data_IF_666426488093
#
_entry.id   IF_666426488093
#
_cell.length_a   1.000
_cell.length_b   1.000
_cell.length_c   1.000
_cell.angle_alpha   90.00
_cell.angle_beta   90.00
_cell.angle_gamma   90.00
#
_symmetry.space_group_name_H-M   'P 1'
#
loop_
_entity.id
_entity.type
_entity.pdbx_description
1 polymer ?
#
# COMPACT_ATOMS: atom_id res chain seq x y z
N UNK A 1 55.44 11.42 15.80
CA UNK A 1 54.29 10.29 14.56
C UNK A 1 53.32 11.42 14.09
N UNK A 2 53.20 11.49 12.83
CA UNK A 2 51.98 12.03 12.41
C UNK A 2 50.50 11.01 11.79
N UNK A 3 49.78 11.44 12.89
CA UNK A 3 48.72 10.64 12.69
C UNK A 3 48.30 10.37 10.93
N UNK A 4 47.82 9.20 11.48
CA UNK A 4 46.88 8.53 10.18
C UNK A 4 45.81 9.27 9.70
N UNK A 5 45.75 10.21 8.42
CA UNK A 5 44.80 10.72 7.95
C UNK A 5 43.42 9.85 7.87
N UNK A 6 42.30 10.32 8.55
CA UNK A 6 41.27 9.21 7.65
C UNK A 6 40.92 9.69 6.61
N UNK A 7 41.06 9.59 5.56
CA UNK A 7 40.96 9.61 4.26
C UNK A 7 39.35 9.44 3.78
N UNK A 8 38.96 8.50 4.85
CA UNK A 8 37.35 8.47 4.49
C UNK A 8 36.49 9.95 4.61
N UNK A 9 36.88 11.06 5.59
CA UNK A 9 35.79 12.25 5.80
C UNK A 9 36.43 13.27 4.50
N UNK A 10 37.74 13.13 3.67
CA UNK A 10 38.03 13.82 2.35
C UNK A 10 37.33 13.55 0.81
N UNK A 11 36.55 12.28 1.12
CA UNK A 11 35.52 11.98 0.05
C UNK A 11 34.87 13.31 -0.42
N UNK A 12 34.44 13.32 -2.01
CA UNK A 12 33.82 13.86 -2.10
C UNK A 12 32.12 13.01 -1.42
N UNK A 13 31.23 14.25 -1.32
CA UNK A 13 29.89 13.82 -0.77
C UNK A 13 29.15 12.94 -1.24
N UNK A 14 29.19 12.44 -2.38
CA UNK A 14 28.53 11.79 -3.77
C UNK A 14 29.63 10.10 -3.07
N UNK A 15 30.42 10.48 -3.08
CA UNK A 15 30.89 9.05 -2.59
C UNK A 15 30.72 8.52 -1.08
N UNK A 16 30.54 9.21 -0.50
CA UNK A 16 29.99 9.27 0.75
C UNK A 16 28.32 8.54 0.63
N UNK A 17 27.96 9.48 -0.14
CA UNK A 17 26.03 8.96 0.23
C UNK A 17 25.96 7.78 -0.74
N UNK A 18 27.04 7.50 -1.64
CA UNK A 18 26.79 6.43 -2.37
C UNK A 18 26.70 5.12 -1.40
N UNK A 19 28.44 4.84 -0.36
CA UNK A 19 28.50 4.15 0.42
C UNK A 19 27.61 3.76 1.86
N UNK A 20 26.84 5.10 2.18
CA UNK A 20 25.92 5.37 3.36
C UNK A 20 24.68 4.89 2.84
N UNK A 21 24.43 5.35 1.41
CA UNK A 21 23.30 4.21 0.94
C UNK A 21 22.91 2.66 1.02
N UNK A 22 24.32 2.01 0.75
CA UNK A 22 24.52 0.59 0.90
C UNK A 22 24.37 0.08 2.55
N UNK A 23 24.45 1.06 3.52
CA UNK A 23 24.53 0.84 4.84
C UNK A 23 22.94 0.91 5.32
N UNK A 24 23.42 0.00 5.99
CA UNK A 24 21.66 -0.65 7.04
C UNK A 24 21.34 0.76 7.64
N UNK A 25 20.24 0.69 8.71
CA UNK A 25 19.93 1.88 9.35
C UNK A 25 21.12 2.66 10.77
N UNK A 26 21.46 1.35 11.36
CA UNK A 26 21.81 1.68 12.40
C UNK A 26 23.76 1.98 12.15
N UNK A 27 23.99 1.05 10.87
CA UNK A 27 25.47 1.59 10.18
C UNK A 27 25.20 2.81 9.41
N UNK A 28 24.28 3.58 9.03
CA UNK A 28 24.47 4.82 9.17
C UNK A 28 24.39 5.91 9.83
N UNK A 29 23.63 5.32 11.09
CA UNK A 29 23.66 6.61 12.56
C UNK A 29 25.31 6.32 12.84
N UNK A 30 25.92 4.89 13.40
CA UNK A 30 27.14 4.57 13.64
C UNK A 30 28.22 5.57 12.55
N UNK A 31 28.26 5.55 11.19
CA UNK A 31 28.98 6.25 10.32
C UNK A 31 28.83 8.00 10.50
N UNK A 32 27.78 8.37 11.34
CA UNK A 32 26.98 10.05 11.11
C UNK A 32 28.66 10.13 12.54
N UNK A 33 28.30 9.20 13.48
CA UNK A 33 28.73 9.10 14.83
C UNK A 33 30.21 9.47 15.05
N UNK A 34 31.16 8.97 13.65
CA UNK A 34 32.58 8.94 13.78
C UNK A 34 33.08 10.25 14.03
N UNK A 35 32.20 11.22 12.94
CA UNK A 35 32.48 12.44 12.93
C UNK A 35 32.02 13.81 12.20
N UNK A 36 32.38 14.82 12.54
CA UNK A 36 30.69 15.95 12.25
C UNK A 36 31.19 16.16 10.63
N UNK A 37 32.21 16.03 9.60
CA UNK A 37 32.19 15.96 8.28
C UNK A 37 31.36 14.95 7.65
N UNK A 38 31.65 13.81 8.37
CA UNK A 38 30.76 12.67 7.73
C UNK A 38 29.35 13.06 8.14
N UNK A 39 28.83 12.98 9.48
CA UNK A 39 27.76 13.57 9.81
C UNK A 39 26.72 14.66 8.74
N UNK A 40 27.43 15.52 8.63
CA UNK A 40 27.08 16.68 7.39
C UNK A 40 27.17 15.63 6.09
N UNK A 41 27.97 15.24 5.34
CA UNK A 41 28.39 14.67 4.02
C UNK A 41 26.95 13.29 3.73
N UNK A 42 26.53 12.59 5.29
CA UNK A 42 25.48 11.54 5.03
C UNK A 42 23.78 12.14 5.54
N UNK A 43 23.79 14.03 5.54
CA UNK A 43 22.78 14.40 6.39
C UNK A 43 21.58 13.81 5.43
N UNK A 44 22.04 14.24 4.01
CA UNK A 44 20.61 13.93 3.02
C UNK A 44 20.17 12.65 3.25
N UNK A 45 21.30 11.41 2.72
CA UNK A 45 20.42 9.89 2.84
C UNK A 45 19.93 10.16 4.66
N UNK A 46 20.45 10.40 5.60
CA UNK A 46 19.95 10.17 6.78
C UNK A 46 18.66 11.02 7.00
N UNK A 47 18.49 12.09 6.00
CA UNK A 47 17.36 12.50 6.57
C UNK A 47 16.07 11.83 5.84
N UNK A 48 16.66 11.45 4.31
CA UNK A 48 15.75 10.55 3.43
C UNK A 48 15.06 9.42 3.82
N UNK A 49 16.51 8.54 4.95
CA UNK A 49 15.56 7.67 5.77
C UNK A 49 15.12 7.03 6.83
N UNK A 50 15.01 8.17 7.80
CA UNK A 50 14.36 8.19 8.60
C UNK A 50 13.19 9.38 8.95
N UNK A 51 13.03 10.40 7.98
CA UNK A 51 12.28 11.36 8.18
C UNK A 51 11.31 11.37 6.94
N UNK A 52 11.28 10.72 5.74
CA UNK A 52 10.58 10.37 4.80
C UNK A 52 8.86 10.29 4.96
N UNK A 53 8.97 9.77 5.98
CA UNK A 53 7.34 9.45 6.99
C UNK A 53 7.98 9.56 8.13
N UNK A 54 6.84 10.01 8.70
CA UNK A 54 6.88 10.41 9.91
C UNK A 54 5.37 9.61 10.68
N UNK A 55 5.46 9.99 12.21
CA UNK A 55 4.48 8.71 12.45
C UNK A 55 3.33 9.72 13.72
N UNK A 56 2.13 9.59 13.60
CA UNK A 56 1.33 9.99 14.92
C UNK A 56 0.12 8.78 15.34
N UNK A 57 -0.47 9.03 16.50
CA UNK A 57 -1.56 7.81 16.92
C UNK A 57 -2.16 8.98 17.44
N UNK A 58 -2.20 10.07 16.76
CA UNK A 58 -3.33 11.41 17.40
C UNK A 58 -3.30 11.72 18.60
N UNK A 59 -1.97 11.38 19.52
CA UNK A 59 -2.18 11.38 21.09
C UNK A 59 -1.32 12.98 20.99
N UNK A 60 -1.55 13.77 21.86
CA UNK A 60 -1.17 15.19 22.50
C UNK A 60 0.52 15.10 21.60
N UNK A 61 0.66 14.04 22.91
CA UNK A 61 2.70 13.87 22.75
C UNK A 61 3.13 13.47 20.95
N UNK A 62 2.37 12.54 20.27
CA UNK A 62 2.89 12.17 19.07
C UNK A 62 2.77 13.59 18.13
N UNK A 63 1.32 14.44 17.89
CA UNK A 63 1.51 15.52 17.38
C UNK A 63 2.13 16.92 18.12
N UNK A 64 2.74 16.80 19.24
CA UNK A 64 3.60 17.86 19.46
C UNK A 64 5.08 17.59 18.45
N UNK A 65 5.09 16.23 18.24
CA UNK A 65 6.82 15.51 17.71
C UNK A 65 6.73 15.77 16.41
N UNK A 66 5.46 16.00 16.24
CA UNK A 66 4.77 16.30 14.32
C UNK A 66 5.67 17.89 14.51
N UNK A 67 4.88 18.66 15.37
CA UNK A 67 4.58 20.17 15.11
C UNK A 67 6.31 20.65 15.43
N UNK A 68 6.87 19.74 16.45
CA UNK A 68 8.67 20.35 16.56
C UNK A 68 9.45 20.38 15.61
N UNK A 69 8.74 18.82 14.56
CA UNK A 69 9.30 18.13 13.20
C UNK A 69 9.30 19.34 12.46
N UNK A 70 8.41 19.88 12.48
CA UNK A 70 7.79 20.55 11.20
C UNK A 70 8.77 22.44 10.94
N UNK A 71 8.74 22.43 12.33
CA UNK A 71 9.91 23.44 12.11
C UNK A 71 11.26 23.32 12.31
N UNK A 72 11.40 22.47 11.83
CA UNK A 72 13.15 21.91 11.80
C UNK A 72 12.97 21.98 10.11
N UNK A 73 13.87 23.50 10.07
CA UNK A 73 14.00 23.84 8.85
C UNK A 73 14.40 23.03 7.57
N UNK A 74 15.85 22.16 8.08
CA UNK A 74 16.46 21.27 7.24
C UNK A 74 16.03 19.80 7.18
N UNK A 75 15.02 19.49 8.23
CA UNK A 75 14.22 18.31 7.88
C UNK A 75 12.95 18.13 7.76
N UNK A 76 12.33 19.53 7.71
CA UNK A 76 10.83 19.41 7.14
C UNK A 76 10.71 19.08 5.56
N UNK A 77 11.47 19.68 4.74
CA UNK A 77 11.55 19.07 2.73
C UNK A 77 11.86 18.05 2.48
N UNK A 78 12.21 16.89 3.75
CA UNK A 78 12.52 15.05 3.21
C UNK A 78 11.13 14.72 3.93
N UNK A 79 10.03 15.33 4.42
CA UNK A 79 9.06 14.50 5.03
C UNK A 79 7.83 14.61 3.62
N UNK A 80 7.44 13.56 3.37
CA UNK A 80 6.59 12.96 1.79
C UNK A 80 5.59 12.45 2.42
N UNK A 81 5.58 11.57 3.76
CA UNK A 81 4.43 11.23 4.45
C UNK A 81 3.91 11.38 5.95
N UNK A 82 2.63 10.93 6.12
CA UNK A 82 2.40 10.95 7.69
C UNK A 82 1.54 9.33 7.95
N UNK A 83 2.25 8.97 8.80
CA UNK A 83 1.57 7.48 9.15
C UNK A 83 0.86 7.51 10.47
N UNK A 84 -0.58 7.36 10.27
CA UNK A 84 -1.30 6.58 11.50
C UNK A 84 -1.18 5.68 11.94
N UNK A 85 -0.27 5.74 12.83
CA UNK A 85 0.34 3.90 13.73
C UNK A 85 -0.27 4.24 14.88
N UNK A 86 -2.08 3.34 15.02
CA UNK A 86 -2.71 3.55 15.56
C UNK A 86 -3.00 1.75 16.47
N UNK A 87 -2.68 2.59 17.82
CA UNK A 87 -1.92 1.50 18.59
C UNK A 87 -2.75 1.73 20.16
N UNK A 88 -2.70 0.73 21.25
CA UNK A 88 -3.11 1.66 22.27
C UNK A 88 -2.97 3.22 22.97
N UNK A 89 -3.56 3.49 23.02
CA UNK A 89 -3.31 5.31 23.53
C UNK A 89 -3.47 6.43 22.17
N UNK A 90 -4.32 5.76 21.01
CA UNK A 90 -4.90 6.84 20.35
C UNK A 90 -5.30 7.57 20.39
N UNK A 91 -5.22 8.80 20.30
CA UNK A 91 -6.27 10.20 20.84
C UNK A 91 -6.13 10.69 22.44
N UNK A 92 -4.75 9.91 23.28
CA UNK A 92 -4.48 10.10 24.53
C UNK A 92 -3.77 11.61 24.84
N UNK A 93 -4.51 12.27 25.69
CA UNK A 93 -3.98 13.86 25.91
C UNK A 93 -5.05 14.62 25.56
N UNK A 94 -5.68 14.75 24.81
CA UNK A 94 -7.13 15.23 24.13
C UNK A 94 -7.96 15.05 24.78
N UNK A 95 -9.22 16.47 24.56
CA UNK A 95 -10.52 15.86 24.55
C UNK A 95 -11.55 15.55 22.96
N UNK A 96 -12.20 14.81 23.25
CA UNK A 96 -12.91 14.31 22.01
C UNK A 96 -14.10 14.59 22.17
N UNK A 97 -14.88 15.30 21.41
CA UNK A 97 -16.38 15.56 21.61
C UNK A 97 -16.92 14.53 20.33
N UNK A 98 -18.31 14.35 20.93
CA UNK A 98 -18.78 13.10 20.42
C UNK A 98 -20.53 13.59 20.24
N UNK A 99 -20.96 13.17 18.88
CA UNK A 99 -22.47 13.00 19.04
C UNK A 99 -22.98 11.86 19.80
N UNK A 100 -24.11 11.65 20.30
CA UNK A 100 -24.78 10.84 20.90
C UNK A 100 -24.71 9.50 20.38
N UNK A 101 -25.15 9.72 18.81
CA UNK A 101 -24.96 8.21 18.10
C UNK A 101 -23.24 7.64 17.21
N UNK A 102 -22.02 8.68 18.30
CA UNK A 102 -20.99 7.73 18.41
C UNK A 102 -19.99 8.63 17.61
N UNK A 103 -20.59 9.35 16.52
CA UNK A 103 -18.93 9.50 15.92
C UNK A 103 -18.67 11.12 16.32
N UNK A 104 -16.91 11.46 16.29
CA UNK A 104 -17.03 12.36 16.37
C UNK A 104 -17.24 14.01 15.81
N UNK A 105 -18.09 15.01 16.50
CA UNK A 105 -18.71 15.84 16.13
C UNK A 105 -17.74 17.20 15.40
N UNK A 106 -16.42 17.35 16.15
CA UNK A 106 -15.60 18.45 15.72
C UNK A 106 -14.68 18.37 15.51
N UNK A 107 -13.87 17.17 14.80
CA UNK A 107 -12.12 17.29 14.58
C UNK A 107 -11.26 18.10 14.81
N UNK A 108 -11.74 19.03 13.86
CA UNK A 108 -11.36 20.86 13.52
C UNK A 108 -11.02 21.47 14.60
N UNK A 109 -12.08 21.37 15.57
CA UNK A 109 -12.22 22.17 16.88
C UNK A 109 -11.59 21.78 17.76
N UNK A 110 -10.46 20.71 17.64
CA UNK A 110 -9.09 20.04 18.45
C UNK A 110 -7.89 21.20 18.19
N UNK A 111 -7.56 21.56 18.35
CA UNK A 111 -6.22 22.91 18.59
C UNK A 111 -5.40 21.96 18.29
N UNK A 112 -4.95 20.72 18.54
CA UNK A 112 -3.78 20.11 18.15
C UNK A 112 -3.84 19.36 16.82
N UNK A 113 -5.26 18.97 16.29
CA UNK A 113 -5.34 18.92 14.95
C UNK A 113 -5.97 19.98 14.01
N UNK A 114 -6.14 20.74 14.56
CA UNK A 114 -5.91 22.74 13.92
C UNK A 114 -4.27 22.86 13.61
N UNK A 115 -3.54 22.38 14.65
CA UNK A 115 -2.29 22.79 14.24
C UNK A 115 -1.54 21.61 13.26
N UNK A 116 -1.95 20.72 13.32
CA UNK A 116 -1.46 19.56 12.27
C UNK A 116 -1.79 20.28 11.04
N UNK A 117 -2.97 20.12 10.68
CA UNK A 117 -3.63 20.54 9.46
C UNK A 117 -2.80 22.04 8.98
N UNK A 118 -2.34 23.50 9.68
CA UNK A 118 -1.87 23.98 9.76
C UNK A 118 0.33 23.78 9.21
N UNK A 119 0.72 22.80 9.98
CA UNK A 119 1.72 22.55 9.48
C UNK A 119 1.95 21.54 8.25
N UNK A 120 0.88 21.15 7.70
CA UNK A 120 0.35 19.85 6.74
C UNK A 120 0.38 21.46 5.39
N UNK A 121 -0.30 22.22 5.70
CA UNK A 121 -0.52 23.66 4.72
C UNK A 121 0.69 24.16 4.37
N UNK A 122 1.91 24.63 5.52
CA UNK A 122 2.25 25.69 5.82
C UNK A 122 3.87 25.06 5.64
N UNK A 123 4.22 24.00 6.80
CA UNK A 123 5.70 23.74 6.90
C UNK A 123 6.10 22.61 6.14
N UNK A 124 5.08 20.89 6.35
CA UNK A 124 5.01 20.07 5.74
C UNK A 124 4.35 19.51 4.07
N UNK A 125 4.88 20.78 3.04
CA UNK A 125 4.27 20.87 1.98
C UNK A 125 4.30 19.50 1.13
N UNK A 126 5.57 18.59 1.44
CA UNK A 126 5.93 17.84 0.65
C UNK A 126 4.93 16.73 0.85
N UNK A 127 4.27 16.55 2.53
CA UNK A 127 3.87 15.51 2.88
C UNK A 127 1.99 15.36 2.20
N UNK A 128 2.05 14.67 1.25
CA UNK A 128 0.86 14.35 0.22
C UNK A 128 0.91 12.44 0.35
N UNK A 129 1.91 11.77 1.20
CA UNK A 129 1.26 9.81 1.31
C UNK A 129 0.87 10.40 2.50
N UNK A 130 -0.36 9.52 2.59
CA UNK A 130 -1.04 9.04 4.02
C UNK A 130 -1.03 7.25 3.98
N UNK A 131 -1.32 6.86 5.10
CA UNK A 131 -0.98 5.84 5.67
C UNK A 131 -1.59 5.66 6.84
N UNK A 132 -2.82 4.63 7.25
CA UNK A 132 -3.38 4.12 8.25
C UNK A 132 -3.50 2.82 8.59
N UNK A 133 -2.67 2.75 9.31
CA UNK A 133 -2.64 1.43 9.97
C UNK A 133 -2.86 1.00 11.18
N UNK A 134 -4.19 -0.17 11.19
CA UNK A 134 -4.65 -0.53 12.11
C UNK A 134 -4.87 -2.18 12.64
N UNK A 135 -3.88 -2.73 13.52
CA UNK A 135 -3.47 -3.47 14.45
C UNK A 135 -3.44 -4.38 15.09
N UNK A 136 -4.79 -3.06 15.81
CA UNK A 136 -5.60 -3.82 17.23
C UNK A 136 -7.02 -3.38 16.98
N UNK A 137 -7.91 -4.42 17.31
CA UNK A 137 -9.30 -4.40 17.41
C UNK A 137 -9.97 -3.40 17.64
N UNK A 138 -11.18 -3.05 17.30
CA UNK A 138 -11.45 -1.91 18.12
C UNK A 138 -12.32 -2.43 19.74
N UNK A 139 -11.51 -1.62 20.71
CA UNK A 139 -11.72 -2.06 21.56
C UNK A 139 -13.92 -1.96 21.61
N UNK A 140 -14.00 -2.16 22.93
CA UNK A 140 -15.83 -1.96 23.45
C UNK A 140 -15.72 -0.16 23.43
N UNK A 141 -16.50 0.21 22.63
CA UNK A 141 -16.67 1.34 22.85
C UNK A 141 -17.44 2.08 23.89
N UNK A 142 -16.30 2.58 24.60
CA UNK A 142 -16.18 3.22 25.23
C UNK A 142 -15.90 4.67 24.96
N UNK A 143 -16.93 5.66 24.90
CA UNK A 143 -17.21 6.83 24.30
C UNK A 143 -16.15 8.26 24.23
N UNK A 144 -15.49 7.20 25.36
CA UNK A 144 -14.37 8.26 26.23
C UNK A 144 -13.14 8.31 25.68
N UNK A 145 -13.21 7.54 24.56
CA UNK A 145 -11.83 7.08 23.73
C UNK A 145 -11.81 7.15 22.24
N UNK A 146 -10.77 7.59 21.76
CA UNK A 146 -10.49 7.59 19.75
C UNK A 146 -10.60 6.52 19.59
N UNK A 147 -11.76 5.85 18.58
CA UNK A 147 -11.14 4.85 18.21
C UNK A 147 -10.51 4.55 16.98
N UNK A 148 -9.86 3.66 16.16
CA UNK A 148 -9.30 3.46 14.73
C UNK A 148 -10.39 4.49 14.05
N UNK A 149 -11.36 4.20 14.35
CA UNK A 149 -12.92 4.12 12.84
C UNK A 149 -12.54 6.11 12.93
N UNK A 150 -12.56 6.64 14.30
CA UNK A 150 -12.57 7.62 14.03
C UNK A 150 -11.05 8.30 14.11
N UNK A 151 -9.80 7.98 14.16
CA UNK A 151 -9.09 8.32 13.66
C UNK A 151 -8.87 8.69 11.65
N UNK A 152 -9.62 7.48 11.19
CA UNK A 152 -10.04 7.46 9.93
C UNK A 152 -11.04 9.01 9.37
N UNK A 153 -11.83 9.06 10.25
CA UNK A 153 -12.47 10.28 10.55
C UNK A 153 -11.81 11.58 10.24
N UNK A 154 -10.81 11.58 11.64
CA UNK A 154 -9.97 12.77 11.61
C UNK A 154 -9.45 12.82 10.33
N UNK A 155 -8.40 11.73 9.75
CA UNK A 155 -7.93 11.81 8.67
C UNK A 155 -9.03 12.43 7.13
N UNK A 156 -10.10 12.20 6.70
CA UNK A 156 -10.97 12.43 6.12
C UNK A 156 -11.23 14.51 6.52
N UNK A 157 -11.81 14.60 7.54
CA UNK A 157 -11.62 16.02 8.08
C UNK A 157 -10.71 16.96 7.50
N UNK A 158 -9.10 16.12 8.14
CA UNK A 158 -8.10 16.94 7.62
C UNK A 158 -7.85 17.23 6.44
N UNK A 159 -7.40 16.46 5.33
CA UNK A 159 -7.61 16.71 3.93
C UNK A 159 -8.79 17.25 3.45
N UNK A 160 -9.85 17.05 3.88
CA UNK A 160 -10.94 18.18 3.05
C UNK A 160 -10.48 19.53 3.59
N UNK A 161 -10.97 20.00 4.85
CA UNK A 161 -10.47 21.44 5.48
C UNK A 161 -9.13 21.77 4.69
N UNK A 162 -7.80 21.12 4.68
CA UNK A 162 -6.59 21.74 4.34
C UNK A 162 -6.89 21.88 3.09
N UNK A 163 -7.52 21.23 2.02
CA UNK A 163 -7.64 21.07 0.90
C UNK A 163 -6.56 20.26 0.17
N UNK A 164 -5.43 19.23 0.71
CA UNK A 164 -4.50 18.48 0.10
C UNK A 164 -4.74 17.95 -0.56
N UNK A 165 -3.68 18.24 -1.87
CA UNK A 165 -3.51 17.10 -3.00
C UNK A 165 -2.96 15.76 -2.80
N UNK A 166 -3.68 15.05 -1.67
CA UNK A 166 -3.13 13.56 -1.74
C UNK A 166 -3.22 13.17 -2.60
N UNK A 167 -1.52 12.36 -2.54
CA UNK A 167 -1.04 11.79 -4.18
C UNK A 167 -0.66 9.96 -3.78
N UNK A 168 -1.36 9.75 -2.72
CA UNK A 168 -1.01 8.28 -2.39
C UNK A 168 -1.65 7.87 -1.15
N UNK A 169 -2.42 7.01 -1.00
CA UNK A 169 -3.51 6.91 0.28
C UNK A 169 -3.95 5.12 0.79
N UNK A 170 -3.03 4.85 1.91
CA UNK A 170 -3.16 3.19 2.31
C UNK A 170 -4.28 2.77 3.62
N UNK A 171 -4.81 2.64 3.28
CA UNK A 171 -6.00 1.67 4.62
C UNK A 171 -5.99 0.49 5.10
N UNK A 172 -4.91 0.45 6.27
CA UNK A 172 -4.26 -1.45 6.16
C UNK A 172 -4.90 -1.03 7.43
N UNK A 173 -6.53 -2.52 7.43
CA UNK A 173 -7.12 -2.98 8.90
C UNK A 173 -6.52 -4.62 8.62
N UNK A 174 -5.62 -4.92 8.99
CA UNK A 174 -4.85 -6.20 8.94
C UNK A 174 -4.14 -6.73 9.79
N UNK A 175 -4.59 -7.98 10.89
CA UNK A 175 -3.60 -8.25 12.02
C UNK A 175 -2.90 -9.71 11.33
N UNK A 176 -1.78 -10.49 11.96
CA UNK A 176 -1.32 -11.38 11.57
C UNK A 176 -2.00 -12.79 12.30
N UNK A 177 -2.80 -12.67 13.43
CA UNK A 177 -2.80 -13.50 14.32
C UNK A 177 -4.66 -13.86 14.67
N UNK A 178 -5.81 -12.96 14.41
CA UNK A 178 -6.72 -13.36 14.58
C UNK A 178 -8.37 -12.25 14.25
N UNK A 179 -9.31 -13.07 13.34
CA UNK A 179 -10.80 -12.11 13.45
C UNK A 179 -10.91 -11.23 13.05
N UNK A 180 -11.10 -10.20 11.98
CA UNK A 180 -11.75 -9.06 11.53
C UNK A 180 -11.64 -7.97 12.12
N UNK A 181 -10.64 -6.98 12.08
CA UNK A 181 -10.50 -6.32 12.39
C UNK A 181 -11.99 -5.66 11.20
N UNK A 182 -12.71 -4.95 11.96
CA UNK A 182 -13.91 -4.15 11.07
C UNK A 182 -14.06 -2.65 11.72
N UNK A 183 -14.18 -1.72 10.81
CA UNK A 183 -14.32 -0.32 10.97
C UNK A 183 -15.89 -0.67 11.34
N UNK A 184 -16.11 0.55 12.10
CA UNK A 184 -17.35 0.73 12.77
C UNK A 184 -17.73 2.30 11.90
N UNK A 185 -18.86 2.21 11.01
CA UNK A 185 -18.70 2.67 10.01
C UNK A 185 -20.24 4.00 10.30
N UNK A 186 -20.72 3.79 10.98
CA UNK A 186 -21.18 4.45 11.83
C UNK A 186 -20.71 5.77 12.59
N UNK A 187 -19.33 5.62 12.67
CA UNK A 187 -18.54 6.66 13.07
C UNK A 187 -17.96 7.64 12.17
N UNK A 188 -18.34 7.15 10.44
CA UNK A 188 -17.24 8.05 9.34
C UNK A 188 -18.53 8.95 8.46
N UNK A 189 -18.03 9.68 8.04
CA UNK A 189 -19.06 10.77 7.25
C UNK A 189 -19.48 10.22 6.17
N UNK A 190 -21.06 9.75 6.39
CA UNK A 190 -21.62 9.16 5.71
C UNK A 190 -22.04 9.74 4.03
N UNK A 191 -21.64 10.88 3.98
CA UNK A 191 -21.69 11.59 2.61
C UNK A 191 -20.83 12.26 2.57
N UNK A 192 -19.48 11.49 2.74
CA UNK A 192 -18.19 11.84 2.31
C UNK A 192 -17.72 12.46 0.26
N UNK A 193 -18.17 11.14 -0.05
CA UNK A 193 -17.90 11.10 -1.30
C UNK A 193 -19.04 12.15 -2.33
N UNK A 194 -20.03 12.42 -1.28
CA UNK A 194 -20.73 13.45 -1.76
C UNK A 194 -20.13 15.39 -1.96
N UNK A 195 -19.24 14.74 -0.94
CA UNK A 195 -18.88 16.47 -1.00
C UNK A 195 -17.74 16.83 -2.05
N UNK A 196 -18.19 17.98 -2.51
CA UNK A 196 -17.08 18.43 -3.47
C UNK A 196 -16.17 18.68 -3.17
N UNK A 197 -15.48 19.30 -2.43
CA UNK A 197 -14.07 19.05 -1.56
C UNK A 197 -13.50 18.15 -1.55
N UNK A 198 -13.91 16.94 -1.17
CA UNK A 198 -13.73 15.76 -1.01
C UNK A 198 -13.14 15.11 -2.70
N UNK A 199 -14.05 14.94 -3.30
CA UNK A 199 -13.56 15.13 -4.79
C UNK A 199 -12.76 15.91 -5.40
N UNK A 200 -12.63 16.85 -5.02
CA UNK A 200 -10.99 17.92 -5.64
C UNK A 200 -10.04 17.95 -5.04
N UNK A 201 -9.98 16.95 -3.61
CA UNK A 201 -8.49 16.80 -2.74
C UNK A 201 -8.11 15.38 -3.51
N UNK A 202 -9.62 14.55 -3.41
CA UNK A 202 -9.35 12.84 -3.72
C UNK A 202 -9.03 12.43 -5.29
N UNK A 203 -9.61 13.40 -6.16
CA UNK A 203 -8.72 13.60 -7.51
C UNK A 203 -7.50 13.35 -7.87
N UNK A 204 -6.52 13.70 -6.80
CA UNK A 204 -5.36 13.63 -6.87
C UNK A 204 -4.69 12.35 -7.10
N UNK A 205 -5.27 11.43 -6.12
CA UNK A 205 -4.64 10.09 -6.02
C UNK A 205 -4.04 9.68 -7.37
N UNK A 206 -2.90 9.77 -6.74
CA UNK A 206 -2.31 8.60 -7.94
C UNK A 206 -2.31 6.93 -7.36
N UNK A 207 -2.22 6.55 -6.09
CA UNK A 207 -2.05 4.93 -5.43
C UNK A 207 -2.79 4.85 -4.29
N UNK A 208 -3.61 4.06 -4.33
CA UNK A 208 -4.25 3.55 -3.66
C UNK A 208 -4.49 1.82 -2.84
N UNK A 209 -4.20 1.89 -1.55
CA UNK A 209 -3.89 0.30 -1.14
C UNK A 209 -5.15 0.29 0.14
N UNK A 210 -6.04 -0.85 -0.34
CA UNK A 210 -7.25 -0.99 0.39
C UNK A 210 -6.92 -2.61 1.27
N UNK A 211 -5.67 -2.48 1.95
CA UNK A 211 -6.23 -4.06 3.27
C UNK A 211 -6.99 -4.70 4.07
N UNK A 212 -8.18 -4.68 3.82
CA UNK A 212 -9.03 -5.19 5.08
C UNK A 212 -10.33 -6.57 4.33
N UNK A 213 -11.04 -6.44 6.01
CA UNK A 213 -11.63 -7.90 5.61
C UNK A 213 -13.37 -7.18 5.25
N UNK A 214 -13.31 -7.43 3.84
CA UNK A 214 -14.65 -6.94 3.72
C UNK A 214 -16.38 -6.84 4.41
N UNK A 215 -17.20 -6.12 4.68
CA UNK A 215 -18.27 -6.41 5.46
C UNK A 215 -19.01 -5.95 4.73
N UNK A 216 -20.87 -5.79 4.81
CA UNK A 216 -21.75 -5.40 4.34
C UNK A 216 -21.89 -4.07 4.71
N UNK A 217 -20.84 -3.35 5.97
CA UNK A 217 -21.09 -2.28 6.13
C UNK A 217 -20.03 -1.05 5.23
N UNK A 218 -18.90 -1.73 5.09
CA UNK A 218 -17.69 -1.51 4.64
C UNK A 218 -17.60 -1.24 2.94
N UNK A 219 -18.55 -2.43 2.58
CA UNK A 219 -18.65 -2.30 1.46
C UNK A 219 -18.86 -1.30 0.88
N UNK A 220 -19.76 -0.30 0.67
CA UNK A 220 -20.12 0.81 -0.07
C UNK A 220 -18.79 1.57 0.26
N UNK A 221 -18.37 1.86 1.41
CA UNK A 221 -17.52 3.13 1.41
C UNK A 221 -16.14 2.66 0.74
N UNK A 222 -15.73 1.55 0.53
CA UNK A 222 -14.57 1.43 0.32
C UNK A 222 -14.84 1.53 -1.52
N UNK A 223 -15.95 1.12 -1.41
CA UNK A 223 -15.85 0.90 -3.28
C UNK A 223 -16.25 2.69 -3.96
N UNK A 224 -16.64 3.38 -3.26
CA UNK A 224 -16.75 5.09 -3.20
C UNK A 224 -15.17 5.32 -3.41
N UNK A 225 -14.45 5.03 -2.60
CA UNK A 225 -12.39 5.50 -2.39
C UNK A 225 -11.90 5.30 -3.79
N UNK A 226 -12.48 4.03 -3.99
CA UNK A 226 -12.03 3.53 -5.75
C UNK A 226 -12.58 4.51 -6.66
N UNK A 227 -14.15 4.26 -6.84
CA UNK A 227 -14.48 5.30 -7.80
C UNK A 227 -14.54 6.79 -7.86
N UNK A 228 -13.87 7.24 -6.67
CA UNK A 228 -13.36 8.84 -6.53
C UNK A 228 -12.45 9.15 -6.95
N UNK A 229 -11.76 8.27 -7.40
CA UNK A 229 -9.85 8.39 -7.57
C UNK A 229 -9.21 8.14 -9.02
N UNK A 230 -10.13 9.60 -10.37
CA UNK A 230 -10.48 9.27 -11.55
C UNK A 230 -8.72 9.26 -12.00
N UNK A 231 -7.81 9.68 -12.04
CA UNK A 231 -6.09 9.39 -11.95
C UNK A 231 -5.26 8.42 -11.34
N UNK A 232 -5.99 7.08 -10.80
CA UNK A 232 -5.17 6.23 -10.00
C UNK A 232 -4.72 5.27 -10.73
N UNK A 233 -3.09 5.62 -10.50
CA UNK A 233 -2.19 4.60 -11.33
C UNK A 233 -1.92 3.15 -10.65
N UNK A 234 -2.24 3.32 -9.34
CA UNK A 234 -1.68 1.74 -9.01
C UNK A 234 -3.02 1.50 -7.89
N UNK A 235 -3.58 0.26 -7.71
CA UNK A 235 -4.47 0.06 -7.25
C UNK A 235 -3.87 -1.58 -6.22
N UNK A 236 -4.09 -1.32 -5.08
CA UNK A 236 -3.87 -2.65 -4.10
C UNK A 236 -5.03 -3.04 -3.35
N UNK A 237 -5.29 -4.33 -3.57
CA UNK A 237 -6.47 -4.88 -2.56
C UNK A 237 -6.34 -6.47 -2.42
N UNK A 238 -6.22 -5.98 -1.07
CA UNK A 238 -6.70 -7.31 0.03
C UNK A 238 -7.88 -7.13 0.48
N UNK A 239 -9.14 -8.07 0.00
CA UNK A 239 -10.16 -8.00 0.46
C UNK A 239 -10.54 -9.35 1.34
N UNK A 240 -9.90 -9.73 1.25
CA UNK A 240 -10.28 -11.51 1.89
C UNK A 240 -10.95 -12.52 0.85
N UNK A 241 -10.70 -13.82 1.54
CA UNK A 241 -10.83 -15.10 0.47
C UNK A 241 -12.44 -15.66 0.33
N UNK A 242 -13.40 -14.64 0.54
CA UNK A 242 -14.88 -14.68 0.66
C UNK A 242 -15.44 -14.61 -0.47
N UNK A 243 -16.70 -14.75 -0.54
CA UNK A 243 -18.11 -14.50 -1.77
C UNK A 243 -18.38 -12.64 -1.43
N UNK A 244 -18.32 -12.29 -0.42
CA UNK A 244 -18.12 -10.86 -0.47
C UNK A 244 -17.01 -10.05 -1.50
N UNK A 245 -15.95 -10.30 -1.33
CA UNK A 245 -15.19 -10.30 -2.19
C UNK A 245 -15.33 -10.40 -3.49
N UNK A 246 -15.98 -11.49 -4.23
CA UNK A 246 -16.35 -12.09 -5.29
C UNK A 246 -17.32 -10.50 -5.73
N UNK A 247 -18.40 -9.86 -4.86
CA UNK A 247 -19.66 -9.23 -5.17
C UNK A 247 -18.26 -7.57 -5.53
N UNK A 248 -17.37 -7.64 -4.56
CA UNK A 248 -16.50 -6.73 -4.41
C UNK A 248 -16.12 -6.43 -5.70
N UNK A 249 -15.61 -7.68 -6.02
CA UNK A 249 -15.03 -7.39 -7.78
C UNK A 249 -15.80 -6.99 -8.92
N UNK A 250 -17.06 -7.69 -8.62
CA UNK A 250 -17.83 -7.75 -9.73
C UNK A 250 -18.37 -6.12 -10.05
N UNK A 251 -18.76 -5.75 -8.83
CA UNK A 251 -19.16 -4.50 -8.52
C UNK A 251 -18.00 -3.13 -9.36
N UNK A 252 -17.03 -3.47 -8.89
CA UNK A 252 -15.87 -2.68 -9.54
C UNK A 252 -15.47 -3.35 -10.66
N UNK A 253 -15.70 -4.31 -11.61
CA UNK A 253 -15.48 -4.52 -12.90
C UNK A 253 -16.56 -3.82 -13.43
N UNK A 254 -18.07 -4.00 -13.32
CA UNK A 254 -18.82 -3.24 -13.67
C UNK A 254 -18.90 -1.84 -14.14
N UNK A 255 -18.58 -1.18 -12.75
CA UNK A 255 -18.96 0.29 -12.56
C UNK A 255 -17.08 0.82 -12.95
N UNK A 256 -16.38 0.55 -12.26
CA UNK A 256 -14.72 1.54 -12.25
C UNK A 256 -14.37 1.91 -13.89
N UNK A 257 -13.85 2.86 -14.12
CA UNK A 257 -13.19 3.77 -15.76
C UNK A 257 -12.20 3.88 -15.41
N UNK A 258 -11.13 2.82 -14.98
CA UNK A 258 -10.09 3.10 -15.02
C UNK A 258 -8.93 3.35 -15.94
N UNK A 259 -8.91 5.51 -16.33
CA UNK A 259 -8.05 5.69 -17.61
C UNK A 259 -6.53 5.63 -17.23
N UNK A 260 -6.21 5.61 -15.87
CA UNK A 260 -4.80 5.72 -16.13
C UNK A 260 -4.23 4.31 -15.43
N UNK A 261 -4.65 4.22 -14.79
CA UNK A 261 -4.11 2.56 -13.97
C UNK A 261 -3.07 1.90 -14.89
N UNK A 262 -1.73 1.54 -14.04
CA UNK A 262 -1.08 1.26 -14.51
C UNK A 262 -0.25 -0.05 -13.96
N UNK A 263 -0.76 0.00 -12.47
CA UNK A 263 -0.39 -1.41 -11.32
C UNK A 263 -1.86 -2.02 -10.51
N UNK A 264 -1.98 -3.09 -10.87
CA UNK A 264 -2.97 -3.73 -10.27
C UNK A 264 -2.22 -4.58 -9.38
N UNK A 265 -2.68 -4.85 -8.10
CA UNK A 265 -2.05 -5.85 -7.32
C UNK A 265 -3.47 -6.67 -6.09
N UNK A 266 -3.66 -7.76 -6.23
CA UNK A 266 -4.43 -8.29 -5.58
C UNK A 266 -3.92 -9.62 -4.80
N UNK A 267 -4.24 -9.19 -3.55
CA UNK A 267 -3.63 -10.10 -2.22
C UNK A 267 -4.99 -10.54 -1.64
N UNK A 268 -4.49 -11.96 -1.27
CA UNK A 268 -5.60 -13.25 -0.47
C UNK A 268 -7.25 -12.47 -0.84
N UNK A 269 -7.43 -11.75 -1.94
CA UNK A 269 -8.86 -12.17 -2.59
C UNK A 269 -9.83 -13.27 -3.30
N UNK A 270 -10.58 -13.41 -3.19
CA UNK A 270 -11.54 -14.00 -3.86
C UNK A 270 -12.45 -13.56 -4.67
N UNK A 271 -11.98 -13.76 -6.41
CA UNK A 271 -12.84 -13.31 -7.44
C UNK A 271 -12.96 -14.31 -8.88
N UNK A 272 -14.07 -14.27 -9.20
CA UNK A 272 -14.69 -14.96 -10.21
C UNK A 272 -13.91 -14.33 -11.48
N UNK A 273 -13.19 -15.28 -12.15
CA UNK A 273 -12.56 -15.40 -13.40
C UNK A 273 -13.33 -14.33 -14.30
N UNK A 274 -14.49 -14.18 -15.03
CA UNK A 274 -15.00 -13.37 -15.94
C UNK A 274 -15.15 -11.67 -15.14
N UNK A 275 -15.21 -11.36 -14.17
CA UNK A 275 -15.15 -10.54 -13.87
C UNK A 275 -13.61 -9.64 -13.83
N UNK A 276 -12.34 -10.26 -13.12
CA UNK A 276 -11.10 -10.26 -13.14
C UNK A 276 -11.03 -9.82 -14.81
N UNK A 277 -11.20 -10.79 -15.66
CA UNK A 277 -11.13 -10.55 -17.21
C UNK A 277 -11.69 -9.38 -17.79
N UNK A 278 -12.70 -9.28 -17.01
CA UNK A 278 -13.29 -7.59 -17.90
C UNK A 278 -12.94 -6.53 -17.25
N UNK A 279 -12.18 -6.77 -16.18
CA UNK A 279 -11.18 -5.59 -15.36
C UNK A 279 -10.21 -5.66 -16.21
N UNK A 280 -9.03 -6.81 -16.32
CA UNK A 280 -8.13 -6.57 -17.25
C UNK A 280 -8.15 -6.24 -18.62
N UNK A 281 -9.07 -6.69 -19.64
CA UNK A 281 -9.75 -5.67 -20.69
C UNK A 281 -9.82 -4.49 -20.72
N UNK A 282 -10.48 -3.86 -19.64
CA UNK A 282 -10.43 -2.17 -19.34
C UNK A 282 -9.11 -1.67 -19.62
N UNK A 283 -7.97 -2.41 -18.74
CA UNK A 283 -7.03 -2.09 -18.16
C UNK A 283 -5.45 -2.24 -19.58
N UNK A 284 -6.51 -3.20 -20.42
CA UNK A 284 -4.79 -3.49 -21.56
C UNK A 284 -3.99 -2.23 -21.92
N UNK A 285 -4.56 -1.20 -22.13
CA UNK A 285 -3.81 0.12 -22.94
C UNK A 285 -2.24 0.18 -21.83
N UNK A 286 -3.01 0.24 -20.56
CA UNK A 286 -2.01 1.02 -19.77
C UNK A 286 -1.26 0.41 -18.43
N UNK A 287 -2.05 -1.13 -18.20
CA UNK A 287 -1.39 -1.96 -17.27
C UNK A 287 -0.08 -2.37 -17.35
N UNK A 288 0.83 -1.85 -16.69
CA UNK A 288 2.22 -2.10 -17.22
C UNK A 288 3.01 -3.51 -15.84
N UNK A 289 1.93 -3.40 -14.87
CA UNK A 289 2.44 -4.19 -13.81
C UNK A 289 1.31 -5.28 -12.74
N UNK A 290 1.47 -6.64 -13.07
CA UNK A 290 0.07 -7.39 -11.93
C UNK A 290 1.17 -8.39 -11.59
N UNK A 291 0.30 -7.97 -10.14
CA UNK A 291 0.54 -8.76 -9.02
C UNK A 291 -0.31 -9.53 -8.55
N UNK A 292 -0.31 -10.74 -8.39
CA UNK A 292 -1.27 -11.79 -7.75
C UNK A 292 -0.74 -12.37 -6.69
N UNK A 293 -1.11 -12.72 -5.63
CA UNK A 293 -0.21 -13.04 -4.51
C UNK A 293 -1.98 -13.70 -3.54
N UNK A 294 -1.76 -15.09 -3.27
CA UNK A 294 -2.98 -15.78 -2.72
C UNK A 294 -4.12 -15.40 -3.14
N UNK A 295 -4.65 -15.27 -4.54
CA UNK A 295 -5.58 -14.53 -5.05
C UNK A 295 -6.30 -15.98 -5.41
N UNK A 296 -7.42 -16.62 -4.91
CA UNK A 296 -8.35 -17.57 -5.14
C UNK A 296 -9.64 -17.02 -6.12
N UNK A 297 -9.54 -17.95 -7.21
CA UNK A 297 -10.91 -17.93 -8.09
C UNK A 297 -12.04 -19.17 -7.79
N UNK A 298 -13.36 -18.32 -7.93
CA UNK A 298 -14.34 -18.90 -7.42
C UNK A 298 -15.00 -20.58 -7.99
N UNK A 299 -16.00 -21.12 -8.03
CA UNK A 299 -16.32 -22.46 -8.32
C UNK A 299 -16.29 -22.21 -10.19
N UNK A 300 -15.61 -23.36 -10.33
CA UNK A 300 -15.85 -23.81 -11.70
C UNK A 300 -14.83 -22.67 -12.68
N UNK A 301 -13.90 -21.32 -11.90
CA UNK A 301 -13.39 -20.97 -12.58
C UNK A 301 -11.78 -21.64 -12.84
N UNK A 302 -11.22 -21.35 -14.11
CA UNK A 302 -9.47 -21.78 -14.10
C UNK A 302 -8.17 -20.29 -14.52
N UNK A 303 -7.46 -20.51 -13.43
CA UNK A 303 -6.58 -19.63 -14.40
C UNK A 303 -5.95 -19.81 -15.61
N UNK A 304 -6.09 -20.62 -16.77
CA UNK A 304 -5.32 -20.65 -18.10
C UNK A 304 -5.96 -19.75 -18.66
N UNK A 305 -7.50 -19.26 -18.29
CA UNK A 305 -8.46 -18.31 -18.82
C UNK A 305 -8.02 -16.43 -18.77
N UNK A 306 -7.05 -16.60 -17.52
CA UNK A 306 -6.87 -15.35 -16.93
C UNK A 306 -5.13 -15.00 -17.80
N UNK A 307 -4.72 -16.23 -17.78
CA UNK A 307 -3.12 -16.40 -18.41
C UNK A 307 -3.62 -15.73 -19.56
N UNK A 308 -3.88 -16.64 -20.29
CA UNK A 308 -4.24 -16.12 -21.93
C UNK A 308 -5.09 -15.05 -22.01
N UNK A 309 -5.88 -14.23 -21.38
CA UNK A 309 -5.94 -12.90 -21.46
C UNK A 309 -5.20 -11.89 -21.44
N UNK A 310 -4.31 -12.04 -20.14
CA UNK A 310 -2.81 -11.46 -19.97
C UNK A 310 -1.66 -11.43 -21.08
N UNK A 311 -1.34 -12.66 -21.95
CA UNK A 311 -1.16 -12.87 -22.76
C UNK A 311 -1.25 -11.86 -24.36
N UNK A 312 -2.58 -11.33 -24.29
CA UNK A 312 -2.83 -10.71 -25.22
C UNK A 312 -3.26 -9.45 -25.51
N UNK A 313 -2.49 -8.59 -26.29
CA UNK A 313 -2.57 -7.33 -26.33
C UNK A 313 -2.28 -6.43 -25.23
N UNK A 314 -1.51 -6.52 -24.28
CA UNK A 314 -0.73 -5.86 -23.42
C UNK A 314 0.29 -5.23 -23.54
N UNK A 315 0.45 -4.27 -24.37
CA UNK A 315 1.63 -3.49 -24.95
C UNK A 315 2.39 -2.58 -23.82
N UNK A 316 1.73 -2.29 -22.63
CA UNK A 316 2.47 -1.47 -21.78
C UNK A 316 3.08 -2.61 -20.49
N UNK A 317 3.01 -3.89 -20.77
CA UNK A 317 2.88 -4.50 -19.08
C UNK A 317 4.30 -5.43 -19.37
N UNK A 318 4.98 -5.00 -18.58
CA UNK A 318 6.35 -5.66 -18.21
C UNK A 318 6.94 -5.96 -17.00
N UNK A 319 5.94 -6.54 -16.39
CA UNK A 319 6.07 -6.79 -14.78
C UNK A 319 5.45 -7.91 -14.08
N UNK A 320 5.15 -8.85 -13.87
CA UNK A 320 4.49 -10.01 -13.32
C UNK A 320 4.81 -10.71 -12.54
N UNK A 321 4.08 -10.74 -11.20
CA UNK A 321 4.43 -11.63 -10.01
C UNK A 321 3.01 -12.42 -9.84
N UNK A 322 3.46 -13.73 -9.40
CA UNK A 322 1.98 -14.28 -9.75
C UNK A 322 2.97 -15.32 -8.72
N UNK A 323 1.91 -15.34 -7.64
CA UNK A 323 2.24 -16.62 -6.37
C UNK A 323 1.16 -16.97 -5.95
N UNK A 324 1.40 -17.80 -5.42
CA UNK A 324 0.11 -19.05 -4.52
C UNK A 324 -1.37 -18.70 -4.98
N UNK A 325 -1.72 -19.18 -6.75
CA UNK A 325 -2.85 -18.99 -7.33
C UNK A 325 -3.56 -19.83 -7.05
N UNK A 326 -5.02 -19.60 -6.64
CA UNK A 326 -5.75 -21.35 -5.83
C UNK A 326 -7.14 -20.78 -6.82
N UNK A 327 -7.88 -22.58 -7.07
CA UNK A 327 -8.99 -22.56 -7.34
C UNK A 327 -9.92 -23.39 -6.46
N UNK A 328 -11.36 -22.61 -6.02
CA UNK A 328 -12.20 -23.19 -5.83
C UNK A 328 -13.37 -24.23 -5.67
N UNK A 329 -13.05 -25.29 -6.13
CA UNK A 329 -13.80 -26.06 -6.40
C UNK A 329 -13.24 -27.16 -7.77
N UNK A 330 -13.60 -29.09 -7.09
CA UNK A 330 -14.41 -29.41 -6.62
C UNK A 330 -12.95 -29.69 -4.93
N UNK A 331 -11.85 -29.16 -5.58
CA UNK A 331 -10.89 -29.40 -4.46
C UNK A 331 -10.21 -27.52 -4.31
N UNK A 332 -9.92 -27.62 -3.43
CA UNK A 332 -9.13 -26.64 -2.96
C UNK A 332 -7.67 -26.69 -3.51
N UNK A 333 -7.62 -26.58 -4.88
CA UNK A 333 -6.43 -26.87 -5.40
C UNK A 333 -5.28 -25.56 -5.57
N UNK A 334 -3.90 -25.54 -5.86
CA UNK A 334 -2.99 -24.51 -5.96
C UNK A 334 -2.44 -23.81 -6.94
N UNK A 335 -2.43 -23.80 -8.07
CA UNK A 335 -1.37 -23.57 -9.30
C UNK A 335 -0.22 -23.83 -9.21
N UNK A 336 0.48 -24.82 -10.12
CA UNK A 336 2.08 -24.81 -9.69
C UNK A 336 2.63 -25.34 -11.33
N UNK A 337 3.69 -25.12 -11.25
CA UNK A 337 4.55 -24.99 -12.68
C UNK A 337 6.05 -26.02 -12.44
N UNK A 338 5.77 -27.12 -12.59
CA UNK A 338 6.36 -28.40 -11.96
C UNK A 338 7.58 -28.29 -13.02
N UNK A 339 7.38 -27.91 -14.36
CA UNK A 339 8.12 -28.49 -15.27
C UNK A 339 8.54 -26.80 -16.10
N UNK A 340 8.20 -26.28 -15.35
CA UNK A 340 8.68 -24.77 -15.06
C UNK A 340 10.56 -24.47 -15.71
N UNK A 341 11.65 -25.14 -14.60
CA UNK A 341 12.70 -25.41 -14.97
C UNK A 341 13.31 -25.87 -15.82
N UNK A 342 12.49 -26.27 -16.63
CA UNK A 342 12.77 -27.79 -17.88
C UNK A 342 12.77 -26.36 -19.30
N UNK A 343 12.21 -25.04 -18.83
CA UNK A 343 11.45 -24.04 -20.16
C UNK A 343 13.00 -23.80 -20.60
N UNK A 344 13.13 -23.42 -22.06
CA UNK A 344 14.15 -22.08 -22.61
C UNK A 344 14.89 -20.80 -21.90
N UNK A 345 15.93 -20.69 -21.63
CA UNK A 345 15.99 -19.42 -21.14
C UNK A 345 15.50 -18.53 -21.56
N UNK A 346 14.02 -17.37 -20.85
CA UNK A 346 14.12 -16.68 -21.73
C UNK A 346 14.50 -15.09 -21.17
N UNK A 347 15.78 -15.00 -20.18
CA UNK A 347 16.07 -14.19 -19.49
C UNK A 347 17.99 -14.45 -20.83
N UNK A 348 18.06 -13.60 -21.98
CA UNK A 348 19.09 -13.58 -22.32
C UNK A 348 19.20 -11.94 -22.38
N UNK A 349 18.80 -10.74 -22.42
CA UNK A 349 18.85 -9.56 -22.46
C UNK A 349 19.24 -8.88 -21.16
N UNK A 350 20.27 -7.59 -20.89
CA UNK A 350 20.06 -6.98 -19.90
C UNK A 350 19.34 -6.62 -19.09
N UNK A 351 18.59 -6.17 -18.46
CA UNK A 351 17.06 -6.18 -17.34
C UNK A 351 16.01 -7.06 -17.17
N UNK A 352 16.18 -8.28 -17.97
CA UNK A 352 15.25 -9.27 -17.76
C UNK A 352 15.43 -10.56 -16.57
N UNK A 353 14.49 -10.03 -15.61
CA UNK A 353 14.59 -11.11 -14.27
C UNK A 353 13.65 -11.55 -14.44
N UNK A 354 13.93 -13.20 -13.94
CA UNK A 354 12.78 -14.26 -13.94
C UNK A 354 13.19 -14.84 -12.39
N UNK A 355 12.43 -14.90 -11.43
CA UNK A 355 12.72 -15.50 -10.13
C UNK A 355 11.25 -16.63 -10.47
N UNK A 356 11.67 -17.64 -9.98
CA UNK A 356 11.00 -18.63 -9.27
C UNK A 356 10.71 -18.74 -7.77
N UNK A 357 9.43 -19.06 -7.67
CA UNK A 357 8.84 -19.38 -5.78
C UNK A 357 8.68 -20.56 -5.70
N UNK A 358 9.53 -20.92 -4.79
CA UNK A 358 8.92 -22.67 -4.64
C UNK A 358 7.80 -22.63 -3.49
N UNK A 359 7.56 -23.95 -3.02
CA UNK A 359 6.74 -24.03 -2.43
C UNK A 359 8.05 -24.44 -1.62
N UNK A 360 7.34 -23.83 0.12
CA UNK A 360 8.38 -24.03 1.75
C UNK A 360 8.14 -25.58 2.15
N UNK A 361 8.31 -26.38 1.14
CA UNK A 361 7.60 -28.19 1.79
C UNK A 361 9.31 -29.33 1.84
N UNK A 362 9.88 -29.21 2.79
CA UNK A 362 11.67 -30.25 2.26
C UNK A 362 10.91 -31.82 1.89
N UNK A 363 10.22 -31.82 1.70
CA UNK A 363 9.64 -33.41 1.82
C UNK A 363 9.10 -33.93 -0.01
N UNK A 364 9.02 -33.09 -0.50
CA UNK A 364 8.15 -33.07 -1.96
C UNK A 364 9.36 -32.57 -2.56
N UNK A 365 9.77 -32.95 -3.98
CA UNK A 365 10.34 -32.45 -5.07
C UNK A 365 9.98 -30.79 -5.47
N UNK A 366 11.07 -29.69 -5.09
CA UNK A 366 10.53 -28.52 -5.01
C UNK A 366 9.20 -28.06 -6.26
N UNK A 367 8.36 -27.79 -5.80
CA UNK A 367 7.55 -27.30 -7.00
C UNK A 367 7.31 -25.58 -6.95
N UNK A 368 7.36 -25.17 -8.23
CA UNK A 368 7.28 -23.58 -8.35
C UNK A 368 5.95 -23.53 -8.08
N UNK A 369 5.46 -22.91 -7.28
CA UNK A 369 4.14 -22.20 -6.91
C UNK A 369 4.18 -20.96 -7.47
N UNK A 370 5.08 -20.28 -7.86
CA UNK A 370 4.69 -18.45 -8.55
C UNK A 370 5.89 -18.18 -9.22
N UNK A 371 5.89 -16.75 -9.74
CA UNK A 371 7.03 -16.36 -10.95
C UNK A 371 6.75 -15.21 -10.51
N UNK A 372 7.96 -14.47 -10.52
CA UNK A 372 8.06 -12.95 -10.79
C UNK A 372 9.23 -12.46 -11.74
N UNK A 373 8.27 -11.29 -12.63
CA UNK A 373 9.37 -11.34 -14.01
C UNK A 373 9.29 -9.97 -14.40
N UNK A 374 10.01 -9.25 -14.61
CA UNK A 374 10.31 -8.07 -15.38
C UNK A 374 11.21 -7.76 -16.97
N UNK A 375 10.44 -7.05 -17.78
CA UNK A 375 10.97 -7.26 -18.83
C UNK A 375 10.11 -7.14 -20.44
N UNK A 376 10.72 -7.03 -21.10
CA UNK A 376 9.93 -7.28 -22.42
C UNK A 376 9.08 -8.21 -22.63
N UNK A 377 9.60 -9.82 -22.54
CA UNK A 377 9.10 -10.71 -23.11
C UNK A 377 7.73 -11.32 -21.80
N UNK A 378 6.95 -10.75 -21.77
CA UNK A 378 6.24 -10.99 -20.83
C UNK A 378 5.37 -11.62 -21.61
N UNK A 379 4.66 -11.42 -22.50
CA UNK A 379 3.71 -12.27 -23.27
C UNK A 379 4.22 -13.60 -23.65
N UNK A 380 5.62 -14.32 -23.68
CA UNK A 380 6.56 -15.11 -24.05
C UNK A 380 6.43 -16.34 -22.57
N UNK A 381 6.22 -15.08 -21.55
CA UNK A 381 6.33 -15.95 -20.32
C UNK A 381 5.20 -16.61 -19.76
N UNK A 382 4.08 -15.48 -20.07
CA UNK A 382 2.92 -16.10 -20.20
C UNK A 382 2.35 -16.93 -20.49
N UNK A 383 2.87 -16.89 -22.09
CA UNK A 383 2.27 -18.54 -22.51
C UNK A 383 3.06 -19.86 -22.36
N UNK A 384 4.49 -19.21 -21.91
CA UNK A 384 5.39 -20.66 -20.91
C UNK A 384 4.18 -21.29 -19.96
N UNK A 385 3.71 -19.78 -18.87
CA UNK A 385 3.10 -20.65 -17.91
C UNK A 385 1.79 -21.39 -18.06
N UNK A 386 0.87 -20.74 -18.71
CA UNK A 386 -0.27 -21.63 -19.57
C UNK A 386 -0.08 -22.89 -19.89
N UNK A 387 1.48 -23.44 -20.36
CA UNK A 387 1.71 -24.75 -20.79
C UNK A 387 1.74 -25.61 -19.76
N UNK A 388 2.59 -24.48 -18.73
CA UNK A 388 3.27 -25.72 -17.40
C UNK A 388 2.48 -25.51 -16.06
N UNK A 389 0.96 -25.28 -16.62
CA UNK A 389 0.27 -25.08 -15.37
C UNK A 389 -0.35 -26.41 -15.03
N UNK A 390 -0.14 -26.77 -14.27
CA UNK A 390 -0.64 -27.81 -13.64
C UNK A 390 -1.45 -27.44 -11.96
N UNK A 391 -2.73 -27.98 -11.59
CA UNK A 391 -3.33 -28.25 -10.14
C UNK A 391 -2.89 -29.08 -9.70
N UNK A 392 -2.31 -28.74 -8.09
CA UNK A 392 -1.96 -29.84 -7.31
C UNK A 392 -3.08 -30.02 -5.99
#
# INVERSE_FOLDING_TARGET
>A
MKSNTALFPTLAVELVELIANDLEGDGLLDLRLTCRELQKKTFHCFARRFFTSIKTDLSDDSLQRVDALSQHPALRPYVQGLAFMLQNGVGRGLVWDRHPWGSLSAPMEVEAIRRLRDNLINKLTNCRSFFIFCRYPEGHPDMSRVTITDAVAVFFALIVDAQLPVSSFHLIYANKFSRTLIMDMRRLPKLLYRQPEFKMVWSNLQKLSLEQYLTLDNFGFLLELILSAPNLKTLLLNLGSHDLACEFMHELAETATFSQLQELALFRTLVRAPDLIKLLKRLRKNLATVTFYHVSLAQDDNWTSILKELSRDFTALTSISLYYLWTSAPTKEVLSFPDLHKAPIICESPGQRLHMLYAENPIKSPSVLGVEYSGSKVPQVLSLLQTAAVYM
#
